data_IF_215507127474
#
_entry.id   IF_215507127474
#
_cell.length_a   1.000
_cell.length_b   1.000
_cell.length_c   1.000
_cell.angle_alpha   90.00
_cell.angle_beta   90.00
_cell.angle_gamma   90.00
#
_symmetry.space_group_name_H-M   'P 1'
#
loop_
_entity.id
_entity.type
_entity.pdbx_description
1 polymer ?
#
# COMPACT_ATOMS: atom_id res chain seq x y z
N UNK A 1 8.33 -62.56 -18.87
CA UNK A 1 9.34 -62.67 -18.51
C UNK A 1 10.44 -62.36 -19.67
N UNK A 2 10.50 -62.79 -21.04
CA UNK A 2 11.58 -62.69 -21.89
C UNK A 2 11.47 -61.48 -22.85
N UNK A 3 10.52 -60.57 -22.91
CA UNK A 3 10.64 -59.11 -23.33
C UNK A 3 11.87 -58.92 -22.90
N UNK A 4 12.13 -58.16 -21.40
CA UNK A 4 12.79 -57.21 -20.34
C UNK A 4 13.63 -57.99 -20.53
N UNK A 5 14.29 -59.43 -21.24
CA UNK A 5 15.61 -59.98 -21.35
C UNK A 5 16.20 -59.73 -22.49
N UNK A 6 15.63 -59.80 -23.96
CA UNK A 6 15.69 -59.34 -24.80
C UNK A 6 15.76 -57.72 -25.10
N UNK A 7 15.13 -56.83 -24.31
CA UNK A 7 15.88 -55.65 -24.01
C UNK A 7 16.51 -55.35 -23.51
N UNK A 8 17.02 -56.07 -22.56
CA UNK A 8 18.08 -55.87 -21.46
C UNK A 8 19.86 -56.49 -22.61
N UNK A 9 19.48 -57.39 -23.50
CA UNK A 9 20.34 -57.50 -24.66
C UNK A 9 20.78 -57.02 -25.80
N UNK A 10 19.70 -56.33 -25.91
CA UNK A 10 19.61 -55.67 -27.68
C UNK A 10 19.92 -54.01 -26.96
N UNK A 11 21.81 -54.03 -28.12
CA UNK A 11 22.58 -52.94 -27.78
C UNK A 11 21.69 -51.74 -28.49
N UNK A 12 20.97 -51.68 -29.53
CA UNK A 12 19.94 -50.78 -29.82
C UNK A 12 19.22 -50.14 -28.69
N UNK A 13 18.54 -50.65 -28.04
CA UNK A 13 18.11 -50.23 -26.98
C UNK A 13 18.91 -49.55 -25.74
N UNK A 14 19.91 -50.51 -25.23
CA UNK A 14 21.30 -49.97 -24.76
C UNK A 14 21.56 -48.62 -24.76
N UNK A 15 22.00 -48.39 -26.30
CA UNK A 15 22.46 -46.94 -26.29
C UNK A 15 21.34 -46.07 -26.56
N UNK A 16 19.92 -46.06 -26.95
CA UNK A 16 19.33 -45.46 -26.52
C UNK A 16 18.85 -44.69 -25.19
N UNK A 17 19.05 -45.80 -24.74
CA UNK A 17 18.55 -45.66 -22.84
C UNK A 17 19.78 -44.96 -22.70
N UNK A 18 21.20 -45.22 -22.80
CA UNK A 18 21.83 -44.44 -22.60
C UNK A 18 21.98 -42.59 -23.01
N UNK A 19 21.40 -42.70 -24.54
CA UNK A 19 21.04 -41.42 -24.84
C UNK A 19 20.81 -39.95 -24.13
N UNK A 20 19.17 -41.17 -23.77
CA UNK A 20 18.25 -40.62 -23.17
C UNK A 20 18.88 -40.34 -21.72
N UNK A 21 19.60 -41.21 -20.57
CA UNK A 21 19.93 -40.66 -19.79
C UNK A 21 21.00 -39.73 -19.49
N UNK A 22 21.63 -39.31 -20.69
CA UNK A 22 22.84 -38.59 -20.66
C UNK A 22 22.03 -36.95 -21.44
N UNK A 23 20.97 -36.94 -21.95
CA UNK A 23 20.49 -35.77 -22.16
C UNK A 23 19.38 -35.43 -21.44
N UNK A 24 19.27 -36.40 -20.06
CA UNK A 24 18.42 -36.04 -18.77
C UNK A 24 19.20 -35.79 -17.94
N UNK A 25 20.64 -36.19 -17.69
CA UNK A 25 21.76 -35.57 -16.85
C UNK A 25 21.80 -33.90 -17.42
N UNK A 26 22.21 -33.78 -18.58
CA UNK A 26 22.94 -32.74 -19.46
C UNK A 26 21.63 -31.10 -18.71
N UNK A 27 19.86 -31.64 -18.95
CA UNK A 27 19.05 -30.97 -18.85
C UNK A 27 19.22 -30.69 -17.67
N UNK A 28 19.33 -31.56 -16.70
CA UNK A 28 19.51 -31.33 -15.24
C UNK A 28 20.11 -30.55 -14.36
N UNK A 29 21.60 -30.30 -15.15
CA UNK A 29 22.59 -29.72 -15.10
C UNK A 29 22.61 -28.58 -15.26
N UNK A 30 21.85 -28.12 -16.49
CA UNK A 30 21.53 -26.96 -16.91
C UNK A 30 20.41 -25.75 -16.26
N UNK A 31 19.22 -27.06 -16.35
CA UNK A 31 18.45 -26.49 -14.94
C UNK A 31 18.66 -26.11 -13.24
N UNK A 32 20.04 -26.79 -12.88
CA UNK A 32 20.66 -26.39 -11.52
C UNK A 32 21.53 -25.23 -11.93
N UNK A 33 22.05 -24.85 -13.20
CA UNK A 33 22.48 -24.07 -13.22
C UNK A 33 22.43 -22.80 -13.18
N UNK A 34 20.89 -22.51 -14.01
CA UNK A 34 20.16 -21.17 -14.37
C UNK A 34 19.83 -21.22 -12.85
N UNK A 35 18.92 -21.99 -12.12
CA UNK A 35 18.82 -21.90 -10.82
C UNK A 35 19.76 -21.09 -9.66
N UNK A 36 20.97 -21.87 -9.80
CA UNK A 36 22.28 -21.27 -9.42
C UNK A 36 22.61 -19.77 -9.36
N UNK A 37 22.52 -19.21 -10.64
CA UNK A 37 22.43 -17.77 -11.46
C UNK A 37 21.48 -17.14 -10.86
N UNK A 38 20.40 -17.15 -11.09
CA UNK A 38 19.06 -16.98 -10.17
C UNK A 38 18.95 -16.97 -8.87
N UNK A 39 19.43 -17.58 -8.13
CA UNK A 39 19.96 -17.32 -7.07
C UNK A 39 21.04 -16.12 -6.33
N UNK A 40 21.73 -16.14 -7.08
CA UNK A 40 23.47 -15.63 -7.06
C UNK A 40 23.49 -13.92 -7.45
N UNK A 41 22.04 -13.93 -8.76
CA UNK A 41 21.72 -12.44 -9.01
C UNK A 41 20.55 -12.01 -8.28
N UNK A 42 20.26 -12.49 -7.39
CA UNK A 42 19.02 -12.58 -6.39
C UNK A 42 19.93 -12.08 -5.13
N UNK A 43 20.95 -12.64 -4.64
CA UNK A 43 22.10 -12.35 -3.41
C UNK A 43 22.59 -10.97 -3.85
N UNK A 44 22.66 -10.88 -4.88
CA UNK A 44 23.84 -9.78 -5.27
C UNK A 44 23.10 -8.16 -5.40
N UNK A 45 21.38 -8.17 -6.29
CA UNK A 45 20.39 -7.54 -5.97
C UNK A 45 20.42 -7.36 -4.65
N UNK A 46 20.37 -8.33 -3.97
CA UNK A 46 20.05 -7.58 -2.25
C UNK A 46 20.96 -7.31 -1.39
N UNK A 47 22.42 -7.55 -2.32
CA UNK A 47 23.56 -7.25 -1.81
C UNK A 47 24.31 -5.51 -2.36
N UNK A 48 23.54 -5.81 -3.25
CA UNK A 48 23.55 -4.38 -4.26
C UNK A 48 22.20 -2.98 -3.43
N UNK A 49 21.45 -3.34 -3.04
CA UNK A 49 20.34 -2.56 -2.61
C UNK A 49 20.50 -1.78 -1.01
N UNK A 50 21.20 -0.68 -2.00
CA UNK A 50 21.32 0.66 -0.98
C UNK A 50 20.17 0.98 -1.02
N UNK A 51 19.62 1.36 0.94
CA UNK A 51 17.94 1.70 1.15
C UNK A 51 18.12 2.91 0.69
N UNK A 52 17.06 3.17 0.44
CA UNK A 52 16.72 4.82 -0.26
C UNK A 52 16.80 5.37 0.09
N UNK A 53 17.19 6.81 -0.32
CA UNK A 53 17.50 7.94 0.88
C UNK A 53 16.43 8.40 2.27
N UNK A 54 14.64 7.71 1.78
CA UNK A 54 14.00 7.58 2.97
C UNK A 54 14.41 6.52 4.20
N UNK A 55 15.45 6.00 3.97
CA UNK A 55 15.63 4.86 5.16
C UNK A 55 16.75 5.24 5.93
N UNK A 56 17.55 6.33 5.19
CA UNK A 56 18.44 6.96 5.94
C UNK A 56 18.09 7.40 7.38
N UNK A 57 18.22 6.71 8.13
CA UNK A 57 17.42 6.84 9.59
C UNK A 57 18.01 8.02 10.16
N UNK A 58 19.32 8.58 9.88
CA UNK A 58 19.66 9.44 10.35
C UNK A 58 19.31 11.21 9.99
N UNK A 59 19.22 10.98 8.69
CA UNK A 59 18.24 11.95 7.73
C UNK A 59 16.95 12.32 8.23
N UNK A 60 16.10 11.21 8.49
CA UNK A 60 14.95 11.15 9.08
C UNK A 60 14.76 12.00 10.64
N UNK A 61 15.94 11.60 11.31
CA UNK A 61 15.91 11.47 12.73
C UNK A 61 16.28 13.48 12.97
N UNK A 62 17.03 13.79 11.84
CA UNK A 62 17.30 15.49 12.16
C UNK A 62 16.15 16.29 11.68
N UNK A 63 15.39 15.60 10.30
CA UNK A 63 14.00 16.41 10.32
C UNK A 63 13.00 16.47 11.47
N UNK A 64 12.62 15.32 12.22
CA UNK A 64 12.26 15.08 13.33
C UNK A 64 12.46 16.39 14.60
N UNK A 65 13.67 16.13 14.69
CA UNK A 65 14.24 16.86 15.51
C UNK A 65 14.01 18.71 15.33
N UNK A 66 14.37 18.89 14.03
CA UNK A 66 13.90 20.33 13.65
C UNK A 66 12.59 20.63 13.83
N UNK A 67 11.62 19.89 13.66
CA UNK A 67 10.12 19.55 13.49
C UNK A 67 9.52 19.79 15.15
N UNK A 68 10.17 19.01 16.08
CA UNK A 68 10.27 19.36 17.48
C UNK A 68 10.27 20.67 17.77
N UNK A 69 11.59 21.11 17.97
CA UNK A 69 12.00 22.55 17.85
C UNK A 69 10.97 23.09 17.52
N UNK A 70 10.80 23.42 16.18
CA UNK A 70 9.77 24.47 15.46
C UNK A 70 8.71 24.66 16.42
N UNK A 71 7.98 23.39 16.81
CA UNK A 71 6.48 22.92 17.48
C UNK A 71 6.61 23.83 18.85
N UNK A 72 7.78 23.10 19.77
CA UNK A 72 8.27 23.82 21.02
C UNK A 72 8.26 25.66 20.81
N UNK A 73 8.71 26.07 19.67
CA UNK A 73 9.24 27.32 19.84
C UNK A 73 7.84 28.01 19.32
N UNK A 74 6.69 27.72 18.55
CA UNK A 74 5.80 28.21 18.48
C UNK A 74 4.66 27.72 19.39
N UNK A 75 4.71 26.74 20.05
CA UNK A 75 3.88 26.82 21.43
C UNK A 75 4.27 27.85 22.70
N UNK A 76 6.01 28.13 22.88
CA UNK A 76 6.20 29.14 24.09
C UNK A 76 5.94 30.32 23.63
N UNK A 77 6.13 30.42 22.07
CA UNK A 77 5.82 31.86 21.44
C UNK A 77 4.52 32.17 21.87
N UNK A 78 3.35 31.21 21.76
CA UNK A 78 2.16 31.70 21.82
C UNK A 78 1.64 31.56 23.62
N UNK A 79 2.60 31.18 24.11
CA UNK A 79 2.00 31.55 25.98
C UNK A 79 2.89 32.64 26.47
N UNK A 80 3.74 33.35 25.71
CA UNK A 80 4.36 34.73 26.06
C UNK A 80 3.72 35.50 25.64
N UNK A 81 2.80 35.93 25.13
CA UNK A 81 2.18 36.91 25.18
C UNK A 81 0.53 36.96 25.66
N UNK A 82 0.64 37.07 26.62
CA UNK A 82 -0.41 37.15 27.76
C UNK A 82 0.29 37.75 29.35
N UNK A 83 0.80 39.27 28.68
CA UNK A 83 0.78 40.17 29.99
C UNK A 83 0.72 41.48 29.72
N UNK A 84 -0.13 41.99 29.65
CA UNK A 84 -0.42 43.41 30.06
C UNK A 84 -0.27 44.58 28.58
N UNK A 85 -1.18 45.25 28.15
CA UNK A 85 -1.49 46.43 28.57
C UNK A 85 -2.99 46.86 28.26
N UNK A 86 -3.85 47.81 29.21
CA UNK A 86 -5.23 47.93 28.98
C UNK A 86 -5.27 49.19 28.22
N UNK A 87 -6.72 48.88 27.35
CA UNK A 87 -7.43 50.08 26.94
C UNK A 87 -9.03 49.47 25.87
N UNK A 88 -9.85 49.35 26.46
CA UNK A 88 -11.55 50.26 26.76
C UNK A 88 -11.68 49.82 25.50
N UNK A 89 -12.83 48.84 25.61
CA UNK A 89 -14.22 49.20 24.81
C UNK A 89 -14.73 47.88 24.17
N UNK A 90 -15.84 47.35 25.07
CA UNK A 90 -17.25 46.40 24.34
C UNK A 90 -16.83 45.00 24.71
N UNK A 91 -17.42 44.56 25.85
CA UNK A 91 -18.64 43.45 26.30
C UNK A 91 -18.51 42.56 24.33
N UNK A 92 -17.67 41.56 24.90
CA UNK A 92 -17.54 39.87 24.75
C UNK A 92 -16.70 39.40 25.38
N UNK A 93 -17.46 37.88 26.18
CA UNK A 93 -16.72 37.25 26.78
C UNK A 93 -16.08 36.31 25.57
N UNK A 94 -13.88 36.45 25.76
CA UNK A 94 -13.18 35.74 24.77
C UNK A 94 -13.66 34.44 25.07
N UNK A 95 -14.27 33.91 26.25
CA UNK A 95 -14.31 31.99 26.11
C UNK A 95 -15.21 31.44 25.59
N UNK A 96 -16.19 32.02 24.98
CA UNK A 96 -16.90 31.63 24.41
C UNK A 96 -17.64 31.37 22.68
N UNK A 97 -16.33 31.62 21.84
CA UNK A 97 -16.62 31.52 20.72
C UNK A 97 -16.12 29.85 19.95
N UNK A 98 -17.16 29.61 20.14
CA UNK A 98 -16.84 27.89 19.55
C UNK A 98 -16.64 27.89 18.11
N UNK A 99 -16.09 28.43 17.27
CA UNK A 99 -15.20 28.62 16.27
C UNK A 99 -15.87 27.01 15.39
N UNK A 100 -17.04 27.26 14.79
CA UNK A 100 -17.56 26.15 14.19
C UNK A 100 -17.14 25.64 12.84
N UNK A 101 -16.65 24.52 12.41
CA UNK A 101 -15.88 24.25 11.26
C UNK A 101 -16.49 22.79 10.87
N UNK A 102 -16.94 23.43 9.35
CA UNK A 102 -16.98 22.85 8.08
C UNK A 102 -16.08 21.97 7.79
N UNK A 103 -15.61 20.63 7.50
CA UNK A 103 -14.85 19.33 7.15
C UNK A 103 -15.08 19.15 5.41
N UNK A 104 -16.26 19.23 5.38
CA UNK A 104 -16.62 19.15 3.79
C UNK A 104 -16.29 20.34 2.87
N UNK A 105 -16.24 21.69 3.53
CA UNK A 105 -15.81 22.88 2.89
C UNK A 105 -14.79 23.59 3.22
N UNK A 106 -13.87 22.85 4.01
CA UNK A 106 -13.01 23.61 4.74
C UNK A 106 -13.03 25.05 5.11
N UNK A 107 -14.33 25.36 5.89
CA UNK A 107 -15.01 26.88 6.25
C UNK A 107 -14.79 26.85 7.95
N UNK A 108 -14.58 27.66 8.30
CA UNK A 108 -14.94 28.38 9.88
C UNK A 108 -15.89 29.28 9.84
N UNK A 109 -16.73 29.52 10.76
CA UNK A 109 -17.53 30.37 10.90
C UNK A 109 -17.95 30.56 12.44
N UNK A 110 -18.17 31.61 13.17
CA UNK A 110 -17.80 32.46 14.21
C UNK A 110 -19.39 32.47 14.95
N UNK A 111 -20.46 31.97 14.11
CA UNK A 111 -22.27 31.22 14.87
C UNK A 111 -22.47 30.43 14.11
N UNK A 112 -23.09 29.86 15.57
CA UNK A 112 -24.45 28.64 15.14
C UNK A 112 -25.31 28.76 13.43
N UNK A 113 -25.62 30.07 13.32
CA UNK A 113 -26.62 30.98 12.50
C UNK A 113 -25.90 30.70 11.29
N UNK A 114 -25.03 31.24 11.28
CA UNK A 114 -24.02 31.15 9.79
C UNK A 114 -23.66 30.09 9.58
N UNK A 115 -23.57 29.05 10.55
CA UNK A 115 -22.80 27.24 10.33
C UNK A 115 -24.47 26.58 9.78
N UNK A 116 -25.40 26.80 10.45
CA UNK A 116 -26.88 26.01 10.13
C UNK A 116 -27.15 26.95 8.53
N UNK A 117 -26.90 28.03 8.49
CA UNK A 117 -27.24 28.61 7.06
C UNK A 117 -25.92 27.71 5.61
N UNK A 118 -24.83 27.67 6.15
CA UNK A 118 -23.83 26.96 5.61
C UNK A 118 -24.16 25.47 5.16
N UNK A 119 -24.58 24.81 6.13
CA UNK A 119 -24.75 23.17 5.79
C UNK A 119 -26.60 23.22 4.82
N UNK A 120 -27.31 24.06 5.20
CA UNK A 120 -28.47 24.63 3.99
C UNK A 120 -28.06 24.58 2.72
N UNK A 121 -27.02 25.61 2.68
CA UNK A 121 -26.30 25.40 1.09
C UNK A 121 -26.58 24.29 0.23
N UNK A 122 -26.54 24.78 -1.34
CA UNK A 122 -27.04 23.79 -2.17
C UNK A 122 -25.18 23.08 -2.36
N UNK A 123 -24.48 24.16 -2.12
CA UNK A 123 -23.08 24.00 -2.69
C UNK A 123 -22.50 22.84 -1.27
N UNK A 124 -22.93 23.21 0.08
CA UNK A 124 -22.76 22.12 1.00
C UNK A 124 -23.12 21.14 0.94
N UNK A 125 -24.58 20.83 0.66
CA UNK A 125 -25.13 19.52 0.06
C UNK A 125 -24.76 18.59 -1.04
N UNK A 126 -23.62 19.43 -2.10
CA UNK A 126 -23.03 18.88 -3.38
C UNK A 126 -21.55 18.91 -3.02
N UNK A 127 -21.07 19.29 -1.96
CA UNK A 127 -19.70 17.93 -1.50
C UNK A 127 -20.12 17.06 -1.04
N UNK A 128 -20.73 17.22 0.37
CA UNK A 128 -21.16 16.22 1.04
C UNK A 128 -21.60 14.94 0.13
N UNK A 129 -22.19 15.05 -0.62
CA UNK A 129 -22.94 13.73 -1.51
C UNK A 129 -21.60 13.32 -1.94
N UNK A 130 -20.38 14.04 -2.66
CA UNK A 130 -19.32 13.81 -3.69
C UNK A 130 -18.51 13.03 -2.65
N UNK A 131 -18.28 13.19 -1.32
CA UNK A 131 -17.67 12.84 -0.27
C UNK A 131 -18.22 11.47 -0.23
N UNK A 132 -19.43 11.41 0.84
CA UNK A 132 -19.67 10.12 0.50
C UNK A 132 -19.69 9.41 -0.60
N UNK A 133 -20.28 9.60 -1.65
CA UNK A 133 -19.92 9.12 -3.12
C UNK A 133 -18.42 8.32 -2.86
N UNK A 134 -17.63 8.91 -2.56
CA UNK A 134 -15.99 8.66 -2.85
C UNK A 134 -15.84 7.62 -1.49
N UNK A 135 -16.64 7.97 -0.23
CA UNK A 135 -16.37 7.24 0.65
C UNK A 135 -17.04 5.31 0.51
N UNK A 136 -18.25 5.51 -0.67
CA UNK A 136 -18.97 4.39 -0.53
C UNK A 136 -17.99 3.82 -2.28
N UNK A 137 -18.06 4.34 -2.98
CA UNK A 137 -16.80 3.59 -3.95
C UNK A 137 -15.36 2.77 -3.25
N UNK A 138 -15.14 3.46 -1.89
CA UNK A 138 -13.63 3.19 -1.55
C UNK A 138 -13.98 2.04 -0.95
N UNK A 139 -15.38 1.67 0.04
CA UNK A 139 -15.77 1.01 0.96
C UNK A 139 -15.80 -0.73 -0.51
N UNK A 140 -16.82 -0.53 -1.06
CA UNK A 140 -16.33 -1.30 -2.45
C UNK A 140 -15.57 -2.01 -2.69
N UNK A 141 -14.66 -0.85 -3.43
CA UNK A 141 -13.24 -1.52 -3.68
C UNK A 141 -12.51 -2.18 -2.63
N UNK A 142 -12.87 -1.92 -1.54
CA UNK A 142 -12.18 -2.67 -0.25
C UNK A 142 -13.10 -3.95 0.13
N UNK A 143 -13.77 -4.13 0.01
CA UNK A 143 -14.93 -4.83 0.27
C UNK A 143 -15.37 -4.95 1.52
N UNK A 144 -15.34 -3.67 1.66
CA UNK A 144 -15.81 -3.90 3.38
C UNK A 144 -17.44 -3.32 3.69
N UNK A 145 -18.01 -3.49 2.73
CA UNK A 145 -19.34 -3.43 2.94
C UNK A 145 -20.20 -4.51 3.27
N UNK A 146 -19.71 -5.44 4.32
CA UNK A 146 -20.17 -6.73 4.66
C UNK A 146 -20.49 -6.24 6.01
N UNK A 147 -21.77 -6.26 6.49
CA UNK A 147 -22.13 -5.65 8.09
C UNK A 147 -21.83 -7.58 9.13
N UNK A 148 -21.87 -8.60 8.70
CA UNK A 148 -21.18 -9.63 8.96
C UNK A 148 -20.20 -9.58 10.10
N UNK A 149 -19.01 -8.57 9.96
CA UNK A 149 -18.12 -8.63 10.60
C UNK A 149 -17.81 -8.06 11.78
N UNK A 150 -18.86 -7.02 12.55
CA UNK A 150 -18.68 -6.53 13.39
C UNK A 150 -20.01 -6.84 14.82
N UNK A 151 -19.99 -7.49 14.80
CA UNK A 151 -20.36 -7.77 16.34
C UNK A 151 -18.82 -7.99 17.21
N UNK A 152 -18.50 -6.78 17.75
CA UNK A 152 -17.64 -6.36 18.77
C UNK A 152 -18.79 -5.94 19.97
N UNK A 153 -19.35 -7.77 20.79
CA UNK A 153 -20.07 -7.42 22.22
C UNK A 153 -18.08 -6.96 22.81
N UNK A 154 -18.75 -5.80 24.00
CA UNK A 154 -18.14 -5.19 24.75
C UNK A 154 -17.46 -5.81 25.98
N UNK A 155 -17.04 -7.07 25.53
CA UNK A 155 -16.61 -8.12 26.37
C UNK A 155 -15.62 -8.60 26.42
N UNK A 156 -15.20 -8.42 25.00
CA UNK A 156 -13.46 -9.07 24.40
C UNK A 156 -12.41 -7.89 24.68
N UNK A 157 -11.98 -7.26 25.94
CA UNK A 157 -11.38 -6.79 26.05
C UNK A 157 -9.87 -7.07 26.89
N UNK A 158 -9.74 -7.97 26.64
CA UNK A 158 -8.52 -8.34 27.52
C UNK A 158 -7.67 -9.63 26.75
N UNK A 159 -7.73 -9.52 25.44
CA UNK A 159 -6.96 -10.41 24.93
C UNK A 159 -6.51 -10.04 23.01
N UNK A 160 -6.61 -8.70 23.11
CA UNK A 160 -5.63 -8.13 22.02
C UNK A 160 -4.76 -7.09 21.83
N UNK A 161 -3.47 -7.75 23.08
CA UNK A 161 -2.43 -7.18 22.95
C UNK A 161 -1.27 -7.77 22.08
N UNK A 162 -2.02 -7.71 20.42
CA UNK A 162 -0.71 -7.86 19.79
C UNK A 162 -0.51 -7.29 18.55
N UNK A 163 -0.58 -6.23 18.15
CA UNK A 163 -0.86 -5.49 16.93
C UNK A 163 0.62 -6.35 16.11
N UNK A 164 0.15 -6.84 14.80
CA UNK A 164 1.64 -6.55 13.71
C UNK A 164 1.74 -5.54 13.32
N UNK A 165 2.84 -5.07 12.90
CA UNK A 165 3.23 -4.10 12.08
C UNK A 165 2.73 -2.98 11.15
N UNK A 166 1.81 -2.37 10.77
CA UNK A 166 1.55 -1.87 9.71
C UNK A 166 2.49 -1.33 8.70
N UNK A 167 2.48 -2.70 7.52
CA UNK A 167 3.06 -2.07 6.04
C UNK A 167 2.46 -1.70 5.16
N UNK A 168 2.51 -0.79 4.72
CA UNK A 168 1.55 -0.21 3.28
C UNK A 168 1.95 -1.22 2.43
N UNK A 169 1.16 -1.76 1.51
CA UNK A 169 1.01 -1.82 -0.01
C UNK A 169 1.62 -0.98 -0.96
N UNK A 170 2.56 -1.05 -1.69
CA UNK A 170 2.78 -0.36 -2.61
C UNK A 170 2.56 -0.36 -4.18
N UNK A 171 2.26 1.01 -4.84
CA UNK A 171 1.21 0.71 -6.19
C UNK A 171 1.57 -0.31 -7.29
N UNK A 172 0.83 -1.12 -7.52
CA UNK A 172 0.69 -2.35 -8.85
C UNK A 172 0.66 -1.74 -9.74
N UNK A 173 1.87 -1.95 -10.73
CA UNK A 173 2.07 -1.90 -12.24
C UNK A 173 0.87 -2.21 -12.96
N UNK A 174 0.23 -1.89 -13.75
CA UNK A 174 -0.92 -2.17 -14.96
C UNK A 174 0.10 -3.40 -15.71
N UNK A 175 -0.14 -4.74 -16.09
CA UNK A 175 0.20 -5.69 -17.49
C UNK A 175 -0.91 -5.51 -18.10
N UNK A 176 -0.64 -4.95 -19.39
CA UNK A 176 -1.18 -5.36 -20.44
C UNK A 176 -1.36 -6.37 -21.12
N UNK A 177 -2.79 -7.07 -21.25
CA UNK A 177 -2.55 -8.02 -21.55
C UNK A 177 -2.66 -8.90 -23.32
N UNK A 178 -2.11 -9.31 -23.73
CA UNK A 178 -1.61 -9.24 -24.91
C UNK A 178 -3.20 -9.85 -25.82
N UNK A 179 -3.59 -9.60 -26.80
CA UNK A 179 -4.54 -9.95 -27.91
C UNK A 179 -3.67 -11.24 -28.53
N UNK A 180 -4.20 -12.73 -28.78
CA UNK A 180 -3.63 -13.17 -29.56
C UNK A 180 -4.88 -13.03 -30.98
N UNK A 181 -4.41 -12.60 -32.19
CA UNK A 181 -5.24 -13.17 -33.61
C UNK A 181 -4.17 -14.05 -34.14
N UNK A 182 -4.94 -15.68 -33.61
CA UNK A 182 -4.83 -16.51 -35.03
C UNK A 182 -4.89 -16.49 -36.68
N UNK A 183 -3.81 -15.96 -37.47
CA UNK A 183 -4.43 -16.58 -38.83
C UNK A 183 -2.97 -17.90 -38.46
N UNK A 184 -4.10 -18.70 -39.35
CA UNK A 184 -3.57 -19.90 -39.99
C UNK A 184 -3.53 -19.67 -41.62
N UNK A 185 -2.56 -19.55 -42.68
CA UNK A 185 -2.26 -20.29 -43.91
C UNK A 185 -0.34 -20.84 -43.90
N UNK A 186 -0.24 -21.88 -44.01
CA UNK A 186 -0.56 -22.74 -45.18
C UNK A 186 0.57 -22.03 -46.39
N UNK A 187 1.52 -22.69 -46.47
CA UNK A 187 2.00 -23.73 -47.54
C UNK A 187 2.76 -23.44 -48.47
N UNK A 188 3.46 -24.22 -48.80
CA UNK A 188 4.29 -24.05 -50.30
C UNK A 188 5.21 -23.48 -51.15
N UNK A 189 6.63 -23.35 -50.52
CA UNK A 189 7.84 -24.14 -51.42
C UNK A 189 7.44 -23.73 -52.74
N UNK A 190 8.43 -22.94 -53.72
CA UNK A 190 8.75 -22.95 -55.16
C UNK A 190 9.97 -21.41 -55.22
#
# INVERSE_FOLDING_TARGET
ELIAFVKKRDKRIQLRKIYLEELATQKKRADAERRNREKQKKLEELAQYKESQWMSFEEFEKQLDDLEKTVKTNFEESNHDDSKDENDNDDDSIDDIKELYCVACNKSFKSDKAFLNHENSRKHKEFVQIMKAHIQQENEQLSLDNPEQVNLTNDDYDEIVQLPAYNQPSKSKKKKKKQRRNNKDGDSSG
#
